data_IF_581894711278
#
_entry.id   IF_581894711278
#
_cell.length_a   1.000
_cell.length_b   1.000
_cell.length_c   1.000
_cell.angle_alpha   90.00
_cell.angle_beta   90.00
_cell.angle_gamma   90.00
#
_symmetry.space_group_name_H-M   'P 1'
#
loop_
_entity.id
_entity.type
_entity.pdbx_description
1 polymer ?
#
# COMPACT_ATOMS: atom_id res chain seq x y z
N UNK A 1 -7.44 14.85 0.17
CA UNK A 1 -7.08 13.59 0.37
C UNK A 1 -6.60 12.74 -0.88
N UNK A 2 -5.48 11.86 -1.46
CA UNK A 2 -4.93 11.94 -2.22
C UNK A 2 -3.81 10.53 -2.44
N UNK A 3 -4.15 9.45 -2.40
CA UNK A 3 -3.45 8.22 -2.87
C UNK A 3 -2.59 7.67 -4.06
N UNK A 4 -1.18 7.77 -3.92
CA UNK A 4 -0.42 6.79 -4.62
C UNK A 4 -0.47 5.26 -5.18
N UNK A 5 -0.71 4.69 -5.82
CA UNK A 5 -1.28 3.39 -5.88
C UNK A 5 -0.13 2.44 -6.81
N UNK A 6 0.67 1.50 -6.73
CA UNK A 6 1.61 0.47 -7.43
C UNK A 6 1.19 -1.11 -6.54
N UNK A 7 0.39 -1.76 -8.19
CA UNK A 7 0.51 -3.23 -7.34
C UNK A 7 2.25 -4.00 -7.38
N UNK A 8 2.29 -4.86 -6.30
CA UNK A 8 3.41 -5.39 -6.14
C UNK A 8 4.47 -4.37 -5.27
N UNK A 9 5.85 -5.00 -5.76
CA UNK A 9 6.65 -4.46 -4.54
C UNK A 9 7.00 -3.05 -4.99
N UNK A 10 6.64 -1.76 -4.45
CA UNK A 10 6.51 -0.77 -5.08
C UNK A 10 7.37 0.35 -4.45
N UNK A 11 8.34 -0.53 -3.52
CA UNK A 11 9.15 0.27 -2.56
C UNK A 11 10.47 1.48 -3.32
N UNK A 12 11.01 1.30 -4.45
CA UNK A 12 11.25 1.62 -5.78
C UNK A 12 10.69 3.16 -5.94
N UNK A 13 9.65 3.55 -5.80
CA UNK A 13 9.14 4.24 -6.15
C UNK A 13 8.91 5.81 -5.11
N UNK A 14 9.55 5.26 -3.96
CA UNK A 14 9.28 6.46 -2.66
C UNK A 14 9.68 7.54 -3.38
N UNK A 15 10.24 7.78 -3.83
CA UNK A 15 11.23 9.54 -4.53
C UNK A 15 9.86 10.29 -5.29
N UNK A 16 8.92 9.33 -6.24
CA UNK A 16 8.59 9.84 -7.04
C UNK A 16 6.75 10.11 -6.36
N UNK A 17 6.82 9.18 -5.31
CA UNK A 17 5.43 9.27 -4.50
C UNK A 17 5.90 10.51 -3.71
N UNK A 18 7.05 10.82 -3.28
CA UNK A 18 7.33 12.04 -2.21
C UNK A 18 7.38 13.33 -3.25
N UNK A 19 7.36 13.62 -4.82
CA UNK A 19 7.91 14.10 -5.02
C UNK A 19 5.90 14.40 -5.47
N UNK A 20 5.35 13.50 -6.00
CA UNK A 20 4.04 14.04 -5.86
C UNK A 20 2.95 14.46 -4.91
N UNK A 21 3.40 14.47 -3.62
CA UNK A 21 2.85 15.13 -2.74
C UNK A 21 1.22 14.55 -1.90
N UNK A 22 1.25 13.24 -2.11
CA UNK A 22 0.31 12.58 -1.82
C UNK A 22 0.46 12.09 -0.46
N UNK A 23 -0.85 11.97 0.46
CA UNK A 23 -1.43 11.70 1.66
C UNK A 23 -0.76 10.49 2.02
N UNK A 24 -0.85 9.58 1.56
CA UNK A 24 -0.43 7.59 1.01
C UNK A 24 0.24 7.05 0.36
N UNK A 25 0.58 6.45 0.27
CA UNK A 25 1.01 5.21 -0.74
C UNK A 25 0.41 3.93 -0.35
N UNK A 26 -0.28 3.01 -1.15
CA UNK A 26 -0.53 1.78 -1.29
C UNK A 26 0.52 1.06 -2.56
N UNK A 27 0.91 -0.14 -1.74
CA UNK A 27 1.50 -1.23 -2.59
C UNK A 27 1.72 -2.62 -1.64
N UNK A 28 2.95 -3.67 -2.17
CA UNK A 28 3.51 -4.53 -1.34
C UNK A 28 4.36 -4.45 -1.25
N UNK A 29 4.85 -5.82 -0.04
CA UNK A 29 6.25 -6.33 0.06
C UNK A 29 7.13 -4.81 0.31
N UNK A 30 6.73 -4.05 1.63
CA UNK A 30 7.88 -3.22 1.83
C UNK A 30 8.76 -3.79 2.71
N UNK A 31 10.09 -3.38 2.33
CA UNK A 31 11.60 -3.74 2.72
C UNK A 31 11.73 -2.88 4.27
N UNK A 32 11.78 -3.24 5.61
CA UNK A 32 12.42 -2.24 6.31
C UNK A 32 13.02 -0.97 6.58
N UNK A 33 13.74 -0.88 5.70
CA UNK A 33 14.42 -0.07 5.92
C UNK A 33 14.10 1.04 4.88
N UNK A 34 13.54 0.93 3.61
CA UNK A 34 13.10 1.52 2.88
C UNK A 34 12.00 2.75 3.51
N UNK A 35 11.18 1.75 4.37
CA UNK A 35 9.71 2.23 4.60
C UNK A 35 10.28 3.05 6.21
N UNK A 36 11.41 2.81 7.11
CA UNK A 36 11.88 3.40 8.07
C UNK A 36 12.55 4.43 7.74
N UNK A 37 13.21 5.17 6.48
CA UNK A 37 13.73 6.30 5.97
C UNK A 37 12.44 6.84 5.61
N UNK A 38 11.51 6.10 4.82
CA UNK A 38 10.04 6.78 4.37
C UNK A 38 9.52 8.10 5.14
N UNK A 39 9.50 7.37 6.31
CA UNK A 39 8.37 7.44 7.91
C UNK A 39 9.54 8.50 8.61
N UNK A 40 10.87 8.49 8.28
CA UNK A 40 11.17 9.53 9.19
C UNK A 40 11.61 11.19 8.31
N UNK A 41 10.77 10.82 6.95
CA UNK A 41 11.20 12.20 6.57
C UNK A 41 10.22 12.76 5.82
N UNK A 42 9.34 11.98 6.00
CA UNK A 42 7.77 12.26 5.70
C UNK A 42 6.42 12.37 6.76
N UNK A 43 5.54 12.55 6.54
CA UNK A 43 4.22 12.20 7.07
C UNK A 43 3.02 11.59 6.26
N UNK A 44 3.90 10.87 5.31
CA UNK A 44 3.61 10.08 4.34
C UNK A 44 2.57 8.57 4.98
N UNK A 45 1.46 8.17 4.57
CA UNK A 45 1.11 7.32 5.19
C UNK A 45 1.19 5.53 4.22
N UNK A 46 1.52 5.24 4.82
CA UNK A 46 2.15 3.60 3.89
C UNK A 46 1.32 2.39 4.24
N UNK A 47 0.75 1.75 3.46
CA UNK A 47 0.00 0.70 3.16
C UNK A 47 0.04 -0.21 2.65
N UNK A 48 1.04 -1.49 3.35
CA UNK A 48 1.17 -2.81 2.99
C UNK A 48 0.49 -3.96 2.86
N UNK A 49 0.02 -3.94 1.59
CA UNK A 49 -1.31 -4.80 0.99
C UNK A 49 -0.39 -6.21 0.87
N UNK A 50 -0.81 -7.32 1.27
CA UNK A 50 -0.25 -8.54 0.36
C UNK A 50 -0.35 -8.62 -1.08
N UNK A 51 0.61 -9.11 -1.80
CA UNK A 51 1.00 -8.67 -3.31
C UNK A 51 0.07 -9.14 -4.09
N UNK A 52 -0.64 -10.39 -3.58
CA UNK A 52 -1.75 -11.32 -4.54
C UNK A 52 -2.59 -10.19 -4.55
N UNK A 53 -3.09 -9.61 -3.27
CA UNK A 53 -4.03 -8.60 -3.38
C UNK A 53 -4.06 -7.48 -4.17
N UNK A 54 -3.01 -6.75 -4.46
CA UNK A 54 -2.87 -5.50 -5.67
C UNK A 54 -2.90 -5.77 -6.86
N UNK A 55 -2.20 -7.25 -6.83
CA UNK A 55 -2.17 -7.84 -8.82
C UNK A 55 -3.00 -8.59 -8.80
N UNK A 56 -3.90 -9.62 -8.15
CA UNK A 56 -4.78 -10.02 -8.56
C UNK A 56 -5.92 -9.61 -9.32
N UNK A 57 -6.57 -8.28 -8.92
CA UNK A 57 -7.81 -7.48 -9.58
C UNK A 57 -7.92 -6.92 -11.04
N UNK A 58 -6.40 -6.80 -11.22
CA UNK A 58 -5.95 -6.61 -12.92
C UNK A 58 -6.36 -7.70 -13.80
N UNK A 59 -6.26 -8.69 -13.51
CA UNK A 59 -6.58 -10.46 -14.10
C UNK A 59 -7.94 -9.79 -14.90
N UNK A 60 -8.73 -9.68 -14.13
CA UNK A 60 -10.42 -9.72 -14.82
C UNK A 60 -10.40 -8.92 -16.12
N UNK A 61 -10.25 -7.59 -15.51
CA UNK A 61 -9.83 -6.80 -17.02
C UNK A 61 -8.62 -7.21 -17.96
N UNK A 62 -7.92 -8.11 -17.48
CA UNK A 62 -6.65 -8.58 -18.53
C UNK A 62 -7.43 -9.79 -19.53
N UNK A 63 -8.46 -10.41 -18.70
CA UNK A 63 -9.25 -11.30 -19.21
C UNK A 63 -10.28 -11.08 -20.71
N UNK A 64 -10.77 -9.89 -19.99
CA UNK A 64 -12.03 -9.16 -20.68
C UNK A 64 -10.87 -9.32 -22.21
N UNK A 65 -10.14 -8.31 -21.98
CA UNK A 65 -8.80 -7.77 -23.33
C UNK A 65 -8.73 -8.89 -24.23
N UNK A 66 -7.98 -10.12 -23.15
CA UNK A 66 -7.97 -11.38 -23.78
C UNK A 66 -9.14 -11.59 -24.95
N UNK A 67 -10.29 -11.70 -24.34
CA UNK A 67 -11.57 -12.20 -25.13
C UNK A 67 -12.33 -11.44 -26.54
N UNK A 68 -11.93 -9.55 -26.14
CA UNK A 68 -12.08 -8.69 -27.09
C UNK A 68 -11.29 -8.97 -28.30
N UNK A 69 -9.44 -9.08 -27.83
CA UNK A 69 -8.50 -9.50 -28.87
C UNK A 69 -9.43 -11.20 -29.62
N UNK A 70 -9.76 -11.93 -28.73
CA UNK A 70 -10.49 -13.35 -29.62
C UNK A 70 -10.90 -13.13 -30.53
N UNK A 71 -12.19 -12.52 -30.18
CA UNK A 71 -13.05 -12.12 -30.99
C UNK A 71 -12.84 -10.86 -32.10
N UNK A 72 -12.15 -10.24 -32.35
CA UNK A 72 -11.51 -9.77 -33.41
C UNK A 72 -10.68 -10.73 -34.73
N UNK A 73 -10.03 -11.60 -33.70
CA UNK A 73 -9.47 -12.02 -34.28
C UNK A 73 -9.75 -13.63 -35.26
N UNK A 74 -10.84 -14.37 -34.89
CA UNK A 74 -11.93 -15.13 -34.59
C UNK A 74 -11.04 -16.48 -33.89
N UNK A 75 -10.49 -16.06 -33.20
CA UNK A 75 -9.12 -17.36 -32.49
C UNK A 75 -10.28 -18.55 -31.86
N UNK A 76 -11.33 -18.21 -31.46
CA UNK A 76 -12.16 -19.23 -30.74
C UNK A 76 -11.28 -20.02 -29.38
N UNK A 77 -10.83 -18.52 -28.71
CA UNK A 77 -10.18 -18.71 -27.37
C UNK A 77 -11.20 -19.00 -25.89
N UNK A 78 -10.87 -19.42 -24.64
CA UNK A 78 -10.91 -19.92 -23.44
C UNK A 78 -10.54 -19.25 -23.05
N UNK A 79 -10.87 -17.80 -22.00
CA UNK A 79 -10.27 -17.38 -21.23
C UNK A 79 -10.63 -17.50 -19.87
N UNK A 80 -9.78 -17.85 -19.25
CA UNK A 80 -10.42 -17.88 -17.18
C UNK A 80 -9.14 -17.61 -16.28
N UNK A 81 -10.05 -16.98 -15.53
CA UNK A 81 -9.14 -16.34 -14.12
C UNK A 81 -9.43 -17.27 -13.12
N UNK A 82 -8.35 -17.49 -12.49
CA UNK A 82 -8.23 -18.56 -11.84
C UNK A 82 -8.63 -17.26 -10.19
N UNK A 83 -9.61 -18.33 -9.44
CA UNK A 83 -10.08 -16.88 -8.34
C UNK A 83 -9.39 -17.94 -7.32
N UNK A 84 -8.40 -18.83 -7.38
CA UNK A 84 -7.62 -19.43 -6.09
C UNK A 84 -6.66 -18.23 -5.69
N UNK A 85 -6.44 -17.75 -4.41
CA UNK A 85 -6.10 -17.42 -3.46
C UNK A 85 -4.38 -17.26 -3.12
N UNK A 86 -3.44 -17.28 -3.53
CA UNK A 86 -2.21 -18.36 -3.44
C UNK A 86 -1.02 -17.62 -2.42
N UNK A 87 -1.99 -16.60 -1.53
CA UNK A 87 -1.58 -15.61 -0.77
C UNK A 87 -1.07 -16.63 0.22
N UNK A 88 0.50 -15.84 0.38
CA UNK A 88 1.19 -16.98 1.59
C UNK A 88 0.74 -16.40 2.99
N UNK A 89 0.09 -15.01 3.02
CA UNK A 89 -0.32 -14.02 4.74
C UNK A 89 -2.15 -14.59 4.61
N UNK A 90 -1.55 -15.75 5.38
CA UNK A 90 -3.57 -16.05 5.86
C UNK A 90 -3.89 -15.63 7.03
N UNK A 91 -3.01 -15.03 7.91
CA UNK A 91 -3.50 -14.50 9.39
C UNK A 91 -4.36 -13.35 9.32
N UNK A 92 -5.40 -13.22 10.35
CA UNK A 92 -5.76 -11.81 10.23
C UNK A 92 -5.93 -11.56 11.77
N UNK A 93 -5.26 -10.36 12.21
CA UNK A 93 -5.22 -9.51 13.52
C UNK A 93 -6.10 -8.32 13.73
N UNK A 94 -7.30 -8.56 13.95
CA UNK A 94 -8.15 -7.30 14.09
C UNK A 94 -7.57 -5.84 15.33
N UNK A 95 -7.72 -4.84 14.86
CA UNK A 95 -7.13 -3.69 15.23
C UNK A 95 -7.46 -3.42 16.64
N UNK A 96 -6.56 -3.32 17.57
CA UNK A 96 -7.08 -2.97 18.94
C UNK A 96 -7.65 -1.44 18.74
N UNK A 97 -8.95 -1.82 19.26
CA UNK A 97 -9.78 -0.55 19.62
C UNK A 97 -9.47 0.39 21.07
N UNK A 98 -8.49 -0.36 21.54
CA UNK A 98 -7.85 0.47 22.83
C UNK A 98 -7.37 1.69 22.16
N UNK A 99 -7.99 3.23 22.46
CA UNK A 99 -7.38 4.26 22.45
C UNK A 99 -6.06 4.51 23.65
N UNK A 100 -5.14 5.25 22.84
CA UNK A 100 -3.95 5.40 23.10
C UNK A 100 -4.05 6.31 24.76
N UNK A 101 -3.51 6.20 25.99
CA UNK A 101 -3.77 7.33 26.65
C UNK A 101 -3.13 8.31 26.01
N UNK A 102 -4.13 9.73 26.20
CA UNK A 102 -3.68 11.00 25.30
C UNK A 102 -2.19 11.34 25.99
N UNK A 103 -1.28 11.87 25.40
CA UNK A 103 0.21 11.78 25.39
C UNK A 103 -0.13 13.32 26.01
N UNK A 104 -0.19 13.41 27.57
CA UNK A 104 -0.14 14.30 28.38
C UNK A 104 1.25 15.89 27.13
N UNK A 105 0.84 16.37 27.02
CA UNK A 105 1.68 17.20 26.69
C UNK A 105 2.69 17.13 28.06
N UNK A 106 4.16 17.94 27.98
CA UNK A 106 4.66 18.31 28.82
C UNK A 106 4.39 19.72 28.77
N UNK A 107 4.15 19.79 30.26
CA UNK A 107 3.80 21.93 30.86
C UNK A 107 5.35 21.82 30.45
N UNK A 108 5.20 23.18 29.75
CA UNK A 108 6.43 24.03 29.54
C UNK A 108 6.03 24.57 30.88
N UNK A 109 6.81 24.10 32.02
CA UNK A 109 7.60 24.97 33.19
C UNK A 109 8.54 26.03 32.62
N UNK A 110 8.47 26.85 32.15
CA UNK A 110 9.39 28.03 32.55
C UNK A 110 9.60 28.44 33.95
N UNK A 111 10.79 27.59 34.80
CA UNK A 111 11.47 27.94 35.57
C UNK A 111 12.53 28.38 35.46
N UNK A 112 13.41 29.71 34.95
CA UNK A 112 14.63 29.85 35.09
C UNK A 112 15.19 29.72 36.25
N UNK A 113 16.69 28.94 36.16
CA UNK A 113 17.47 28.89 37.60
C UNK A 113 18.60 29.87 36.83
N UNK A 114 19.03 31.26 37.88
CA UNK A 114 19.39 31.72 37.77
C UNK A 114 21.07 31.14 38.69
N UNK A 115 21.96 31.66 37.70
CA UNK A 115 23.65 31.13 38.29
C UNK A 115 24.07 29.79 38.26
#
# INVERSE_FOLDING_TARGET
RTVAVSGGSGDSLFDEVRAAGVDAFLTADLRHHPVSEATQFSALGLIDAAHWATEWPWCEQAAAQLDEISDRHGWDLRVHVSAAVTDPWSAHFAASTALPPSASRPSADSSGAPN
#
